data_IF_264686119389
#
_entry.id   IF_264686119389
#
_cell.length_a   1.000
_cell.length_b   1.000
_cell.length_c   1.000
_cell.angle_alpha   90.00
_cell.angle_beta   90.00
_cell.angle_gamma   90.00
#
_symmetry.space_group_name_H-M   'P 1'
#
loop_
_entity.id
_entity.type
_entity.pdbx_description
1 polymer ?
#
# COMPACT_ATOMS: atom_id res chain seq x y z
N UNK A 1 17.81 15.88 -22.66
CA UNK A 1 16.50 16.04 -21.76
C UNK A 1 15.37 15.22 -22.20
N UNK A 2 15.21 14.08 -21.99
CA UNK A 2 14.12 13.17 -22.30
C UNK A 2 12.67 13.75 -21.97
N UNK A 3 11.65 13.90 -23.34
CA UNK A 3 10.98 14.86 -23.48
C UNK A 3 9.54 13.51 -22.49
N UNK A 4 9.52 13.89 -21.14
CA UNK A 4 8.72 13.33 -19.76
C UNK A 4 7.46 13.89 -19.69
N UNK A 5 6.45 14.60 -21.05
CA UNK A 5 5.39 14.92 -21.44
C UNK A 5 4.12 13.91 -21.50
N UNK A 6 4.44 12.60 -22.09
CA UNK A 6 3.65 11.46 -21.46
C UNK A 6 3.54 11.14 -20.20
N UNK A 7 4.48 11.50 -19.53
CA UNK A 7 4.75 10.40 -18.25
C UNK A 7 4.22 11.55 -17.18
N UNK A 8 4.17 12.48 -17.26
CA UNK A 8 3.68 13.90 -16.46
C UNK A 8 2.29 13.74 -16.89
N UNK A 9 1.62 13.79 -18.40
CA UNK A 9 0.06 13.09 -18.27
C UNK A 9 -0.21 11.70 -17.78
N UNK A 10 0.35 10.80 -17.84
CA UNK A 10 -0.10 9.49 -17.04
C UNK A 10 0.12 9.57 -15.25
N UNK A 11 0.99 10.25 -14.84
CA UNK A 11 1.38 10.49 -13.17
C UNK A 11 0.12 11.70 -13.22
N UNK A 12 -0.23 12.48 -13.50
CA UNK A 12 -1.69 13.51 -13.40
C UNK A 12 -3.02 12.50 -13.86
N UNK A 13 -3.02 11.53 -14.26
CA UNK A 13 -4.37 10.77 -14.41
C UNK A 13 -4.31 9.68 -13.68
N UNK A 14 -2.82 9.24 -12.93
CA UNK A 14 -2.80 7.77 -12.20
C UNK A 14 -2.69 8.50 -10.71
N UNK A 15 -2.81 10.27 -9.96
CA UNK A 15 -2.91 10.90 -9.26
C UNK A 15 -4.03 11.04 -9.32
N UNK A 16 -4.97 11.59 -9.95
CA UNK A 16 -6.61 11.26 -9.73
C UNK A 16 -7.35 10.25 -9.59
N UNK A 17 -6.52 9.29 -10.41
CA UNK A 17 -7.57 7.83 -10.59
C UNK A 17 -6.97 7.37 -8.44
N UNK A 18 -6.12 7.42 -7.95
CA UNK A 18 -4.94 7.69 -6.41
C UNK A 18 -6.44 7.91 -5.74
N UNK A 19 -6.28 9.62 -6.09
CA UNK A 19 -7.15 10.40 -4.99
C UNK A 19 -8.52 9.81 -4.87
N UNK A 20 -9.39 9.77 -6.14
CA UNK A 20 -10.90 9.05 -6.02
C UNK A 20 -11.17 7.52 -5.58
N UNK A 21 -10.12 6.56 -6.67
CA UNK A 21 -10.14 4.93 -6.09
C UNK A 21 -10.11 4.74 -4.88
N UNK A 22 -8.99 5.76 -4.52
CA UNK A 22 -7.70 5.28 -3.41
C UNK A 22 -8.75 5.71 -2.19
N UNK A 23 -10.01 6.49 -2.09
CA UNK A 23 -11.51 6.83 -0.61
C UNK A 23 -11.90 5.71 -0.56
N UNK A 24 -11.97 4.52 -1.67
CA UNK A 24 -13.13 3.70 -1.08
C UNK A 24 -11.93 2.38 -0.06
N UNK A 25 -10.94 3.04 -0.10
CA UNK A 25 -9.64 2.16 0.65
C UNK A 25 -10.39 2.77 2.03
N UNK A 26 -10.05 3.99 2.62
CA UNK A 26 -10.81 4.37 4.17
C UNK A 26 -12.16 3.68 4.23
N UNK A 27 -13.25 3.94 3.39
CA UNK A 27 -14.43 3.63 3.26
C UNK A 27 -14.38 1.95 4.10
N UNK A 28 -14.03 1.30 3.26
CA UNK A 28 -13.13 -0.15 3.20
C UNK A 28 -13.03 -0.74 5.15
N UNK A 29 -11.80 -0.24 5.09
CA UNK A 29 -11.23 0.36 6.56
C UNK A 29 -12.06 0.59 7.90
N UNK A 30 -13.05 1.41 7.64
CA UNK A 30 -13.83 2.28 8.67
C UNK A 30 -14.88 1.07 8.81
N UNK A 31 -15.62 1.02 7.63
CA UNK A 31 -16.59 0.24 7.71
C UNK A 31 -16.62 -1.49 8.13
N UNK A 32 -15.67 -1.87 7.34
CA UNK A 32 -15.65 -3.85 6.60
C UNK A 32 -15.70 -3.78 8.21
N UNK A 33 -14.72 -4.00 9.62
CA UNK A 33 -15.12 -4.11 10.95
C UNK A 33 -16.56 -3.57 11.41
N UNK A 34 -17.20 -2.56 11.32
CA UNK A 34 -18.56 -2.60 11.89
C UNK A 34 -19.43 -3.11 10.94
N UNK A 35 -19.34 -3.11 9.73
CA UNK A 35 -20.34 -4.48 9.30
C UNK A 35 -20.03 -5.91 9.16
N UNK A 36 -18.68 -6.52 9.34
CA UNK A 36 -18.44 -7.45 10.19
C UNK A 36 -19.12 -7.53 11.18
N UNK A 37 -18.91 -6.71 11.98
CA UNK A 37 -19.67 -6.67 13.61
C UNK A 37 -21.16 -7.00 13.59
N UNK A 38 -21.99 -6.44 12.48
CA UNK A 38 -23.52 -6.23 12.24
C UNK A 38 -24.24 -7.34 11.96
N UNK A 39 -23.06 -8.05 10.54
CA UNK A 39 -23.75 -8.79 10.41
C UNK A 39 -23.16 -10.78 10.57
N UNK A 40 -22.05 -10.77 11.28
CA UNK A 40 -21.34 -11.58 11.92
C UNK A 40 -22.29 -12.27 13.16
N UNK A 41 -22.58 -13.71 13.21
CA UNK A 41 -22.97 -14.42 14.40
C UNK A 41 -21.94 -14.44 15.46
N UNK A 42 -20.67 -14.36 15.16
CA UNK A 42 -19.81 -14.31 16.68
C UNK A 42 -19.05 -12.80 16.16
N UNK A 43 -18.51 -12.29 16.97
CA UNK A 43 -17.82 -10.99 17.44
C UNK A 43 -16.43 -11.31 17.00
N UNK A 44 -16.13 -12.58 17.17
CA UNK A 44 -14.53 -12.79 16.83
C UNK A 44 -14.33 -13.21 15.24
N UNK A 45 -15.37 -13.29 14.11
CA UNK A 45 -15.65 -12.97 12.89
C UNK A 45 -15.50 -11.20 12.75
N UNK A 46 -16.04 -10.25 13.53
CA UNK A 46 -15.89 -8.99 12.97
C UNK A 46 -15.16 -8.62 11.81
N UNK A 47 -14.25 -8.42 12.37
CA UNK A 47 -12.83 -8.26 10.67
C UNK A 47 -12.59 -8.81 10.25
N UNK A 48 -13.20 -10.33 9.64
CA UNK A 48 -12.82 -11.18 8.77
C UNK A 48 -13.33 -10.71 7.20
N UNK A 49 -14.24 -9.63 7.34
CA UNK A 49 -14.39 -8.83 5.42
C UNK A 49 -12.97 -8.45 5.66
N UNK A 50 -12.26 -7.47 6.46
CA UNK A 50 -11.26 -7.16 6.33
C UNK A 50 -9.72 -8.18 5.66
N UNK A 51 -9.53 -9.04 6.44
CA UNK A 51 -9.00 -10.14 6.29
C UNK A 51 -9.23 -10.83 4.50
N UNK A 52 -10.65 -11.13 4.70
CA UNK A 52 -10.62 -11.45 3.22
C UNK A 52 -9.89 -10.66 1.97
N UNK A 53 -10.57 -9.15 2.35
CA UNK A 53 -9.90 -8.13 1.23
C UNK A 53 -8.01 -8.18 1.24
N UNK A 54 -7.59 -8.64 2.32
CA UNK A 54 -6.22 -8.72 2.30
C UNK A 54 -5.36 -10.28 1.33
N UNK A 55 -6.54 -11.24 1.96
CA UNK A 55 -6.20 -12.46 1.57
C UNK A 55 -6.01 -12.39 -0.24
N UNK A 56 -7.42 -11.94 -0.74
CA UNK A 56 -7.93 -12.00 -1.71
C UNK A 56 -6.71 -10.84 -2.90
N UNK A 57 -6.49 -9.62 -2.20
CA UNK A 57 -5.37 -9.23 -2.73
C UNK A 57 -3.99 -9.60 -2.68
N UNK A 58 -3.52 -10.17 -2.33
CA UNK A 58 -2.25 -11.18 -1.98
C UNK A 58 -2.23 -12.25 -3.24
N UNK A 59 -3.51 -12.73 -3.12
CA UNK A 59 -3.82 -13.81 -4.38
C UNK A 59 -3.70 -13.41 -5.63
N UNK A 60 -4.49 -12.27 -5.84
CA UNK A 60 -4.64 -11.52 -7.15
C UNK A 60 -3.74 -10.94 -7.97
N UNK A 61 -2.42 -10.43 -6.95
CA UNK A 61 -1.19 -9.88 -7.11
C UNK A 61 -0.62 -10.07 -8.34
N UNK A 62 -0.08 -11.31 -8.35
CA UNK A 62 0.31 -12.53 -9.72
C UNK A 62 -0.46 -12.44 -11.13
N UNK A 63 -1.84 -12.79 -10.69
CA UNK A 63 -2.69 -12.96 -12.06
C UNK A 63 -2.99 -11.41 -12.50
N UNK A 64 -3.30 -10.52 -11.65
CA UNK A 64 -3.61 -9.47 -12.15
C UNK A 64 -2.28 -8.44 -12.74
N UNK A 65 -1.02 -8.88 -12.23
CA UNK A 65 0.50 -8.09 -12.92
C UNK A 65 0.58 -8.67 -14.05
N UNK A 66 0.30 -10.12 -14.36
CA UNK A 66 0.33 -11.07 -15.46
C UNK A 66 -0.62 -10.50 -17.06
N UNK A 67 -2.10 -10.20 -15.98
CA UNK A 67 -2.98 -9.72 -16.77
C UNK A 67 -2.40 -8.53 -17.20
N UNK A 68 -2.12 -7.27 -16.63
CA UNK A 68 -1.52 -6.35 -17.36
C UNK A 68 -0.61 -6.27 -17.97
N UNK A 69 0.36 -6.73 -18.20
CA UNK A 69 1.35 -7.31 -18.81
C UNK A 69 1.23 -8.08 -20.13
N UNK A 70 -0.10 -8.55 -20.44
CA UNK A 70 -0.53 -9.10 -21.51
C UNK A 70 -1.59 -7.68 -22.37
N UNK A 71 -2.41 -7.24 -21.16
CA UNK A 71 -3.69 -6.22 -21.92
C UNK A 71 -3.31 -4.98 -21.32
N UNK A 72 -2.06 -4.86 -20.69
CA UNK A 72 -1.94 -3.25 -20.69
C UNK A 72 -2.30 -2.57 -19.58
N UNK A 73 -1.74 -1.83 -19.13
CA UNK A 73 -2.05 -1.16 -17.47
C UNK A 73 -3.55 -0.63 -17.79
N UNK A 74 -4.02 0.05 -18.56
CA UNK A 74 -5.51 0.58 -18.33
C UNK A 74 -6.49 -0.72 -18.58
N UNK A 75 -6.05 -1.19 -19.28
CA UNK A 75 -7.34 -2.46 -19.07
C UNK A 75 -7.21 -3.08 -17.61
N UNK A 76 -6.08 -3.64 -17.16
CA UNK A 76 -6.22 -4.05 -15.74
C UNK A 76 -6.33 -3.16 -14.47
N UNK A 77 -6.89 -1.88 -14.65
CA UNK A 77 -6.78 -0.74 -13.83
C UNK A 77 -8.40 -0.56 -13.96
N UNK A 78 -9.35 -0.72 -15.16
CA UNK A 78 -10.49 -0.83 -15.87
C UNK A 78 -11.10 -1.92 -14.86
N UNK A 79 -10.77 -3.37 -15.22
CA UNK A 79 -11.35 -4.27 -14.40
C UNK A 79 -10.87 -4.38 -12.77
N UNK A 80 -9.67 -3.88 -12.11
CA UNK A 80 -10.03 -3.67 -10.86
C UNK A 80 -11.18 -2.07 -10.49
N UNK A 81 -11.64 -1.23 -11.01
CA UNK A 81 -12.63 -0.09 -10.80
C UNK A 81 -13.89 -1.23 -10.93
N UNK A 82 -13.80 -2.28 -11.88
CA UNK A 82 -15.25 -2.73 -12.14
C UNK A 82 -15.10 -3.99 -10.83
N UNK A 83 -14.08 -4.32 -10.44
CA UNK A 83 -14.10 -5.38 -8.94
C UNK A 83 -14.57 -4.37 -8.05
N UNK A 84 -13.91 -3.38 -7.83
CA UNK A 84 -14.05 -2.46 -6.85
C UNK A 84 -16.00 -2.33 -6.64
N UNK A 85 -16.63 -1.47 -8.58
CA UNK A 85 -17.71 -1.39 -8.20
C UNK A 85 -18.27 -2.40 -7.74
N UNK A 86 -18.12 -3.82 -7.75
CA UNK A 86 -18.72 -5.03 -7.62
C UNK A 86 -18.90 -5.31 -5.69
N UNK A 87 -17.44 -4.97 -5.02
CA UNK A 87 -17.24 -5.11 -3.98
C UNK A 87 -18.40 -4.05 -3.00
N UNK A 88 -18.31 -2.73 -3.99
CA UNK A 88 -19.04 -1.35 -2.89
C UNK A 88 -20.63 -2.22 -3.47
N UNK A 89 -20.92 -2.80 -4.49
CA UNK A 89 -22.49 -3.58 -4.59
C UNK A 89 -22.79 -4.60 -3.66
N UNK A 90 -22.10 -5.83 -3.58
CA UNK A 90 -21.97 -7.16 -2.97
C UNK A 90 -22.37 -6.45 -1.11
N UNK A 91 -21.61 -5.23 -1.07
CA UNK A 91 -21.44 -4.86 0.72
C UNK A 91 -22.43 -3.93 0.76
N UNK A 92 -23.27 -3.44 0.18
CA UNK A 92 -24.69 -2.89 0.33
C UNK A 92 -25.76 -3.62 0.23
N UNK A 93 -25.53 -4.89 -0.64
CA UNK A 93 -26.44 -5.71 -0.90
C UNK A 93 -26.48 -6.86 0.35
N UNK A 94 -25.15 -6.97 0.97
CA UNK A 94 -25.49 -7.93 2.22
C UNK A 94 -25.86 -7.09 3.45
N UNK A 95 -25.70 -5.40 3.84
CA UNK A 95 -25.97 -4.96 4.61
C UNK A 95 -27.82 -5.24 4.66
N UNK A 96 -28.31 -4.84 3.27
CA UNK A 96 -29.53 -4.98 3.18
C UNK A 96 -30.36 -6.20 3.51
N UNK A 97 -30.06 -7.16 2.98
CA UNK A 97 -30.19 -8.73 3.17
C UNK A 97 -29.54 -9.30 4.95
N UNK A 98 -28.93 -8.79 6.09
CA UNK A 98 -28.61 -9.24 6.51
C UNK A 98 -28.11 -10.62 6.61
N UNK A 99 -26.86 -10.65 5.64
CA UNK A 99 -26.32 -11.66 4.82
C UNK A 99 -24.55 -11.53 5.08
N UNK A 100 -24.36 -12.04 6.22
CA UNK A 100 -22.66 -11.78 6.37
C UNK A 100 -21.74 -12.64 5.42
N UNK A 101 -22.19 -13.55 4.49
CA UNK A 101 -21.82 -14.46 3.50
C UNK A 101 -21.27 -13.34 2.20
N UNK A 102 -22.21 -12.82 2.10
CA UNK A 102 -22.53 -11.77 0.93
C UNK A 102 -21.34 -10.77 1.22
N UNK A 103 -21.26 -9.95 2.38
CA UNK A 103 -20.39 -9.10 2.60
C UNK A 103 -18.83 -9.77 2.41
N UNK A 104 -18.72 -10.79 3.13
CA UNK A 104 -17.75 -11.27 2.50
C UNK A 104 -17.25 -11.56 1.15
N UNK A 105 -18.04 -11.45 -0.07
CA UNK A 105 -17.99 -11.75 -1.05
C UNK A 105 -18.05 -10.49 -2.03
N UNK A 106 -18.19 -9.54 -1.26
CA UNK A 106 -17.95 -7.94 -1.74
C UNK A 106 -16.89 -7.47 -1.08
N UNK A 107 -16.42 -8.15 0.32
CA UNK A 107 -14.98 -7.65 0.31
C UNK A 107 -13.44 -8.43 -0.62
N UNK A 108 -14.32 -9.63 -0.97
CA UNK A 108 -13.26 -10.35 -1.87
C UNK A 108 -12.76 -9.85 -3.05
N UNK A 109 -14.12 -8.90 -3.91
CA UNK A 109 -13.99 -8.15 -5.09
C UNK A 109 -13.02 -6.58 -4.49
N UNK A 110 -13.43 -6.36 -3.88
CA UNK A 110 -12.83 -5.08 -3.03
C UNK A 110 -11.00 -5.77 -2.96
N UNK A 111 -10.70 -6.98 -2.53
CA UNK A 111 -9.03 -7.36 -2.80
C UNK A 111 -9.24 -7.08 -3.81
N UNK A 112 -9.69 -8.00 -5.12
CA UNK A 112 -9.17 -7.68 -6.55
C UNK A 112 -8.91 -6.39 -6.50
N UNK A 113 -9.42 -5.01 -6.60
CA UNK A 113 -9.39 -4.22 -6.46
C UNK A 113 -8.23 -2.94 -5.51
N UNK A 114 -7.92 -3.45 -4.70
CA UNK A 114 -6.99 -3.25 -3.79
C UNK A 114 -5.65 -4.08 -4.43
N UNK A 115 -5.53 -5.25 -4.97
CA UNK A 115 -4.10 -5.68 -5.45
C UNK A 115 -4.28 -4.95 -6.95
N UNK A 116 -5.33 -4.23 -7.57
CA UNK A 116 -4.76 -3.24 -9.06
C UNK A 116 -4.50 -1.64 -8.95
N UNK A 117 -5.11 -1.41 -7.42
CA UNK A 117 -5.17 0.03 -7.26
C UNK A 117 -3.28 -0.06 -6.68
N UNK A 118 -2.69 -0.90 -6.36
CA UNK A 118 -1.34 -1.25 -5.77
C UNK A 118 0.01 -1.12 -6.95
N UNK A 119 -0.52 -1.46 -8.26
CA UNK A 119 0.15 -1.02 -9.44
C UNK A 119 -0.18 0.27 -10.07
N UNK A 120 -0.80 1.03 -9.70
CA UNK A 120 -0.63 2.48 -9.70
C UNK A 120 0.58 3.43 -9.89
N UNK A 121 1.52 3.19 -8.72
CA UNK A 121 2.68 3.62 -8.01
C UNK A 121 3.87 3.02 -9.75
N UNK A 122 3.27 1.76 -9.87
CA UNK A 122 4.96 0.99 -10.84
C UNK A 122 4.41 1.69 -12.06
N UNK A 123 3.04 1.76 -12.79
CA UNK A 123 2.58 2.81 -14.15
C UNK A 123 3.06 3.97 -13.99
N UNK A 124 3.00 4.68 -12.98
CA UNK A 124 3.79 5.87 -13.07
C UNK A 124 5.11 5.99 -13.81
N UNK A 125 5.92 4.99 -13.27
CA UNK A 125 7.18 4.60 -13.51
C UNK A 125 7.21 4.55 -14.67
N UNK A 126 6.27 3.66 -15.52
CA UNK A 126 5.97 2.71 -17.51
C UNK A 126 6.88 4.03 -18.11
N UNK A 127 6.32 4.98 -18.03
CA UNK A 127 6.66 5.75 -19.35
C UNK A 127 7.42 7.34 -18.62
N UNK A 128 8.10 7.08 -17.84
CA UNK A 128 8.75 8.07 -17.47
C UNK A 128 10.58 8.06 -17.36
N UNK A 129 10.99 8.63 -17.43
CA UNK A 129 12.87 9.04 -17.68
C UNK A 129 13.54 8.19 -16.21
N UNK A 130 14.49 7.82 -16.50
CA UNK A 130 15.45 7.10 -14.91
C UNK A 130 15.31 8.28 -13.82
N UNK A 131 15.63 9.00 -14.15
CA UNK A 131 15.17 10.56 -13.68
C UNK A 131 13.91 11.07 -12.95
N UNK A 132 12.99 11.24 -13.94
CA UNK A 132 11.80 10.88 -13.13
C UNK A 132 10.73 10.09 -12.45
N UNK A 133 11.00 8.40 -12.58
CA UNK A 133 11.11 7.65 -11.96
C UNK A 133 10.17 7.84 -10.61
N UNK A 134 11.40 8.50 -10.03
CA UNK A 134 10.71 8.42 -7.89
C UNK A 134 10.26 8.94 -7.98
N UNK A 135 10.33 10.36 -8.69
CA UNK A 135 9.08 11.57 -8.68
C UNK A 135 7.92 11.22 -9.61
N UNK A 136 7.22 10.60 -10.52
CA UNK A 136 6.69 9.76 -10.58
C UNK A 136 5.65 9.14 -9.69
N UNK A 137 6.61 7.93 -9.04
CA UNK A 137 6.09 7.33 -8.30
C UNK A 137 5.40 8.39 -7.36
N UNK A 138 6.58 8.73 -6.62
CA UNK A 138 5.89 9.60 -5.05
C UNK A 138 4.86 10.63 -5.72
N UNK A 139 4.90 11.40 -6.48
CA UNK A 139 3.69 12.26 -6.56
C UNK A 139 2.17 11.09 -7.11
N UNK A 140 2.20 10.37 -8.02
CA UNK A 140 0.80 9.47 -7.83
C UNK A 140 0.47 8.84 -6.10
N UNK A 141 1.47 8.49 -5.58
CA UNK A 141 1.32 8.30 -4.54
C UNK A 141 0.47 10.01 -3.54
N UNK A 142 1.27 10.77 -3.50
CA UNK A 142 0.58 12.16 -3.32
C UNK A 142 -0.92 12.03 -3.50
N UNK A 143 -1.69 11.69 -4.30
CA UNK A 143 -2.83 11.71 -4.55
C UNK A 143 -3.37 10.75 -3.19
N UNK A 144 -2.99 9.85 -2.36
CA UNK A 144 -3.71 9.42 -1.14
C UNK A 144 -4.03 10.67 -0.28
N UNK A 145 -3.84 11.45 -0.08
CA UNK A 145 -3.50 12.73 0.68
C UNK A 145 -4.84 12.93 0.07
N UNK A 146 -5.45 13.33 -0.86
CA UNK A 146 -6.51 13.63 -0.98
C UNK A 146 -7.89 12.58 -0.57
N UNK A 147 -7.65 11.46 -0.62
CA UNK A 147 -8.45 9.98 -0.53
C UNK A 147 -8.43 9.78 0.76
N UNK A 148 -7.42 10.38 1.89
CA UNK A 148 -8.27 10.35 2.94
C UNK A 148 -8.42 11.27 3.76
N UNK A 149 -9.20 12.39 3.02
CA UNK A 149 -9.96 13.41 3.24
C UNK A 149 -11.15 12.88 2.67
N UNK A 150 -11.59 12.48 1.69
CA UNK A 150 -12.58 11.92 1.00
C UNK A 150 -13.10 10.72 1.30
N UNK A 151 -12.23 9.56 1.46
CA UNK A 151 -12.73 8.47 2.33
C UNK A 151 -13.88 8.28 3.85
N UNK A 152 -13.06 8.91 4.49
CA UNK A 152 -13.80 9.55 5.92
C UNK A 152 -15.09 10.40 6.05
N UNK A 153 -14.87 11.58 5.23
CA UNK A 153 -16.15 12.51 4.82
C UNK A 153 -17.29 11.61 4.16
N UNK A 154 -17.31 10.73 3.18
CA UNK A 154 -17.87 10.09 2.54
C UNK A 154 -18.76 8.85 3.91
N UNK A 155 -17.97 8.61 4.64
CA UNK A 155 -18.47 7.67 5.54
C UNK A 155 -19.47 8.49 6.63
N UNK A 156 -19.06 9.87 6.89
CA UNK A 156 -19.74 10.56 7.96
C UNK A 156 -21.16 10.83 7.40
N UNK A 157 -21.24 11.06 6.14
CA UNK A 157 -22.06 11.99 5.28
C UNK A 157 -22.89 10.52 5.30
N UNK A 158 -22.68 9.59 4.35
CA UNK A 158 -23.84 8.78 3.73
C UNK A 158 -23.64 7.37 4.92
N UNK A 159 -23.38 7.04 5.55
CA UNK A 159 -23.40 5.77 6.63
C UNK A 159 -24.84 5.15 7.04
N UNK A 160 -25.30 6.79 7.26
CA UNK A 160 -26.77 6.83 7.95
C UNK A 160 -28.00 7.58 6.80
N UNK A 161 -27.42 7.71 5.71
CA UNK A 161 -28.30 8.19 4.46
C UNK A 161 -29.76 7.57 3.47
N UNK A 162 -29.26 5.79 4.50
CA UNK A 162 -30.49 5.05 4.33
C UNK A 162 -31.04 4.57 5.65
N UNK A 163 -31.34 5.17 6.39
CA UNK A 163 -32.37 5.45 7.92
C UNK A 163 -32.19 3.58 7.77
N UNK A 164 -32.93 2.77 7.25
CA UNK A 164 -33.31 1.64 7.34
C UNK A 164 -32.23 0.62 7.57
N UNK A 165 -31.39 1.11 7.22
CA UNK A 165 -29.55 0.12 6.70
C UNK A 165 -28.88 0.68 6.59
N UNK A 166 -28.31 0.70 8.08
CA UNK A 166 -27.04 1.91 8.34
C UNK A 166 -25.74 1.30 7.73
N UNK A 167 -25.05 1.90 6.84
CA UNK A 167 -23.67 2.14 6.59
C UNK A 167 -23.84 1.30 4.71
N UNK A 168 -25.17 1.21 4.47
CA UNK A 168 -25.47 0.81 2.89
C UNK A 168 -24.94 1.75 1.92
N UNK A 169 -25.41 3.43 2.52
CA UNK A 169 -25.13 3.89 1.75
C UNK A 169 -23.80 4.29 1.51
N UNK A 170 -22.88 4.30 2.54
CA UNK A 170 -21.17 4.32 2.02
C UNK A 170 -20.71 3.64 1.43
N UNK A 171 -21.66 2.13 1.23
CA UNK A 171 -21.15 0.95 0.00
C UNK A 171 -21.62 1.69 -1.20
N UNK A 172 -22.42 2.12 -1.37
CA UNK A 172 -23.28 2.72 -2.65
C UNK A 172 -22.86 3.62 -3.38
N UNK A 173 -21.91 4.73 -2.54
CA UNK A 173 -21.10 5.65 -2.80
C UNK A 173 -19.48 5.01 -3.48
N UNK A 174 -19.43 3.74 -2.45
CA UNK A 174 -18.21 3.32 -3.46
C UNK A 174 -18.37 2.96 -4.71
N UNK A 175 -19.56 2.37 -5.32
CA UNK A 175 -19.91 2.33 -6.23
C UNK A 175 -19.25 3.30 -7.30
N UNK A 176 -20.27 4.28 -6.87
CA UNK A 176 -20.07 5.94 -7.62
C UNK A 176 -18.44 6.37 -7.54
N UNK A 177 -17.85 6.16 -6.98
CA UNK A 177 -16.45 6.20 -6.77
C UNK A 177 -15.71 5.39 -7.98
N UNK A 178 -15.74 4.01 -7.86
CA UNK A 178 -15.35 3.65 -8.91
C UNK A 178 -15.87 3.88 -10.55
N UNK A 179 -17.09 4.26 -10.35
CA UNK A 179 -17.18 4.74 -11.94
C UNK A 179 -16.63 6.04 -12.04
N UNK A 180 -16.68 7.08 -11.52
CA UNK A 180 -16.05 8.28 -11.63
C UNK A 180 -14.53 8.58 -11.76
N UNK A 181 -13.85 7.55 -10.94
CA UNK A 181 -12.52 7.06 -10.93
C UNK A 181 -12.13 6.47 -12.42
N UNK A 182 -12.91 5.34 -12.85
CA UNK A 182 -12.65 4.80 -13.92
C UNK A 182 -12.61 6.03 -15.48
N UNK A 183 -13.69 6.47 -15.10
CA UNK A 183 -13.81 7.37 -16.35
C UNK A 183 -12.49 7.78 -16.46
N UNK A 184 -11.28 9.13 -15.38
CA UNK A 184 -10.12 9.55 -15.64
C UNK A 184 -9.32 8.10 -16.06
N UNK A 185 -9.46 7.16 -15.68
CA UNK A 185 -8.52 6.02 -16.11
C UNK A 185 -8.26 5.99 -17.69
N UNK A 186 -9.62 6.26 -18.64
CA UNK A 186 -9.39 6.13 -19.83
C UNK A 186 -8.87 7.37 -20.65
N UNK A 187 -8.51 7.88 -20.14
CA UNK A 187 -7.25 8.97 -20.42
C UNK A 187 -5.63 8.69 -20.12
N UNK A 188 -5.42 7.10 -19.60
CA UNK A 188 -4.23 6.84 -19.47
C UNK A 188 -3.73 6.38 -20.70
N UNK A 189 -2.69 6.52 -20.82
CA UNK A 189 -1.50 5.86 -22.21
C UNK A 189 -0.12 5.75 -21.74
N UNK A 190 -0.18 4.39 -21.64
CA UNK A 190 0.38 3.66 -21.28
C UNK A 190 0.72 2.87 -22.13
N UNK A 191 1.95 2.40 -23.24
CA UNK A 191 2.14 1.41 -24.12
C UNK A 191 2.13 0.13 -23.72
N UNK A 192 1.28 -0.55 -24.26
CA UNK A 192 1.15 -2.08 -23.81
C UNK A 192 2.84 -2.89 -24.32
N UNK A 193 3.01 -3.49 -22.94
CA UNK A 193 3.89 -4.11 -23.03
C UNK A 193 4.30 -4.93 -24.75
N UNK A 194 5.28 -5.43 -25.31
CA UNK A 194 5.52 -5.77 -26.82
C UNK A 194 4.85 -7.21 -26.47
N UNK A 195 4.12 -7.60 -27.38
CA UNK A 195 3.40 -9.04 -27.56
C UNK A 195 4.82 -9.89 -27.26
N UNK A 196 4.78 -10.77 -26.48
CA UNK A 196 6.00 -12.01 -27.35
C UNK A 196 5.53 -12.63 -28.24
N UNK A 197 6.08 -12.81 -29.39
CA UNK A 197 6.29 -13.82 -30.12
C UNK A 197 5.89 -15.11 -29.28
N UNK A 198 5.58 -16.10 -29.82
CA UNK A 198 5.69 -17.57 -29.56
C UNK A 198 6.62 -17.73 -29.28
N UNK A 199 8.02 -18.62 -27.68
CA UNK A 199 9.64 -17.92 -27.84
C UNK A 199 10.13 -17.15 -27.54
N UNK A 200 9.41 -16.13 -27.85
CA UNK A 200 10.20 -14.84 -27.08
C UNK A 200 10.58 -14.99 -26.26
N UNK A 201 12.40 -14.28 -26.04
CA UNK A 201 12.78 -14.41 -24.45
C UNK A 201 11.80 -13.97 -23.20
N UNK A 202 12.06 -14.15 -22.31
CA UNK A 202 11.08 -13.84 -20.80
C UNK A 202 11.38 -13.16 -19.84
N UNK A 203 12.83 -12.43 -20.66
CA UNK A 203 13.61 -11.89 -19.62
C UNK A 203 14.27 -13.17 -18.62
N UNK A 204 15.32 -12.57 -18.03
CA UNK A 204 15.91 -13.65 -16.64
C UNK A 204 14.79 -13.87 -16.10
N UNK A 205 15.31 -15.70 -15.48
CA UNK A 205 14.63 -16.35 -15.16
C UNK A 205 14.34 -15.74 -13.33
N UNK A 206 13.09 -15.52 -12.40
CA UNK A 206 13.01 -15.34 -11.02
C UNK A 206 13.71 -15.03 -10.41
N UNK A 207 14.77 -16.58 -10.21
CA UNK A 207 15.69 -16.93 -9.26
C UNK A 207 16.91 -16.33 -9.96
N UNK A 208 17.14 -15.99 -10.61
CA UNK A 208 18.56 -14.83 -11.06
C UNK A 208 18.04 -13.40 -10.71
N UNK A 209 17.07 -12.97 -11.05
CA UNK A 209 16.32 -11.36 -10.57
C UNK A 209 16.67 -11.45 -8.45
N UNK A 210 15.94 -12.62 -7.96
CA UNK A 210 16.13 -12.41 -6.62
C UNK A 210 17.29 -12.79 -6.05
N UNK A 211 18.05 -13.80 -6.82
CA UNK A 211 19.67 -13.68 -6.70
C UNK A 211 20.40 -12.21 -6.31
N UNK A 212 19.83 -10.79 -7.02
CA UNK A 212 20.48 -9.72 -6.93
C UNK A 212 20.47 -8.81 -5.11
N UNK A 213 21.09 -8.52 -4.51
CA UNK A 213 20.76 -8.11 -3.48
C UNK A 213 20.03 -6.77 -3.35
N UNK A 214 20.24 -6.27 -4.75
CA UNK A 214 19.54 -4.88 -4.70
C UNK A 214 17.74 -5.20 -4.87
N UNK A 215 17.65 -6.42 -5.88
CA UNK A 215 15.95 -7.00 -5.74
C UNK A 215 15.78 -7.36 -4.06
N UNK A 216 16.63 -8.13 -3.96
CA UNK A 216 15.95 -8.48 -2.37
C UNK A 216 15.95 -7.47 -1.28
N UNK A 217 16.52 -6.71 -1.51
CA UNK A 217 16.39 -5.38 -0.32
C UNK A 217 15.39 -4.35 -0.66
N UNK A 218 14.67 -3.92 -1.64
CA UNK A 218 13.71 -3.54 -2.14
C UNK A 218 12.32 -4.00 -1.76
N UNK A 219 12.54 -5.74 -1.93
CA UNK A 219 11.42 -6.49 -1.53
C UNK A 219 11.36 -6.52 -0.15
N UNK A 220 12.63 -6.91 0.34
CA UNK A 220 12.15 -6.54 2.19
C UNK A 220 12.06 -5.33 3.19
N UNK A 221 12.64 -4.40 2.36
CA UNK A 221 12.04 -3.13 2.83
C UNK A 221 10.52 -2.31 2.63
N UNK A 222 10.31 -2.76 1.53
CA UNK A 222 8.79 -2.65 1.07
C UNK A 222 7.88 -3.53 1.89
N UNK A 223 8.43 -4.53 2.18
CA UNK A 223 7.72 -5.54 2.98
C UNK A 223 7.66 -5.16 4.46
N UNK A 224 8.74 -5.30 5.48
CA UNK A 224 8.50 -4.17 6.57
C UNK A 224 7.90 -3.03 6.58
N UNK A 225 8.33 -1.92 5.89
CA UNK A 225 7.94 -0.79 5.67
C UNK A 225 6.24 -0.77 6.07
N UNK A 226 6.15 -1.20 5.18
CA UNK A 226 4.13 -1.49 5.17
C UNK A 226 3.92 -2.05 6.75
N UNK A 227 3.91 -3.30 6.53
CA UNK A 227 3.82 -4.46 7.60
C UNK A 227 3.86 -3.67 8.90
N UNK A 228 4.83 -3.01 9.43
CA UNK A 228 5.04 -2.43 10.86
C UNK A 228 3.98 -1.07 10.63
N UNK A 229 3.69 -0.27 9.67
CA UNK A 229 3.21 0.37 9.11
C UNK A 229 1.31 -0.09 10.05
N UNK A 230 1.06 -0.70 9.09
CA UNK A 230 -0.42 -1.95 9.11
C UNK A 230 -0.13 -2.14 10.85
N UNK A 231 0.69 -2.99 11.19
CA UNK A 231 0.84 -3.73 12.82
C UNK A 231 0.44 -2.57 13.73
N UNK A 232 0.57 -1.25 13.86
CA UNK A 232 0.68 -0.26 14.50
C UNK A 232 -0.48 0.55 14.18
N UNK A 233 -1.02 0.94 13.10
CA UNK A 233 -2.06 1.36 12.44
C UNK A 233 -3.14 0.99 13.39
N UNK A 234 -2.88 -0.27 12.83
CA UNK A 234 -4.60 -1.35 12.92
C UNK A 234 -4.77 -1.50 14.49
N UNK A 235 -4.07 -1.66 15.72
CA UNK A 235 -4.13 -1.67 17.19
C UNK A 235 -4.17 -0.57 17.57
N UNK A 236 -3.48 0.94 17.46
CA UNK A 236 -4.09 2.01 17.62
C UNK A 236 -5.48 2.86 18.00
N UNK A 237 -6.31 2.47 17.22
CA UNK A 237 -7.75 2.87 17.20
C UNK A 237 -8.31 1.68 18.90
N UNK A 238 -7.73 0.71 18.99
CA UNK A 238 -8.14 -0.44 19.84
C UNK A 238 -7.45 0.18 20.86
N UNK A 239 -6.23 0.41 21.35
CA UNK A 239 -5.56 0.84 22.28
C UNK A 239 -5.65 2.14 23.23
N UNK A 240 -6.08 2.99 22.14
CA UNK A 240 -6.58 4.55 22.55
C UNK A 240 -8.42 4.13 23.20
N UNK A 241 -8.86 3.30 22.60
CA UNK A 241 -10.04 2.97 23.11
C UNK A 241 -10.10 2.39 24.67
N UNK A 242 -8.99 1.46 24.92
CA UNK A 242 -8.52 0.99 25.90
C UNK A 242 -8.11 1.70 27.07
N UNK A 243 -7.48 3.41 26.65
CA UNK A 243 -7.23 4.12 27.10
C UNK A 243 -8.13 5.08 27.58
N UNK A 244 -9.54 4.95 27.75
CA UNK A 244 -10.57 5.58 27.46
C UNK A 244 -10.56 7.08 26.61
N UNK A 245 -9.59 7.00 25.75
CA UNK A 245 -9.75 8.13 24.84
C UNK A 245 -10.97 7.98 23.75
N UNK A 246 -11.66 9.01 23.28
CA UNK A 246 -12.96 9.16 22.41
C UNK A 246 -12.59 8.31 21.17
N UNK A 247 -13.16 7.80 20.17
CA UNK A 247 -13.29 7.72 19.11
C UNK A 247 -13.32 8.46 18.60
N UNK A 248 -13.13 10.14 18.81
CA UNK A 248 -13.36 10.96 17.71
C UNK A 248 -11.64 11.33 17.86
N UNK A 249 -11.00 11.31 19.25
CA UNK A 249 -9.68 11.42 19.03
C UNK A 249 -8.70 10.84 18.38
N UNK A 250 -8.83 9.44 18.40
CA UNK A 250 -8.49 8.41 17.97
C UNK A 250 -8.45 8.27 16.59
N UNK A 251 -9.85 9.19 15.45
CA UNK A 251 -9.78 8.86 14.52
C UNK A 251 -8.92 10.34 13.76
N UNK A 252 -8.80 11.27 14.72
CA UNK A 252 -8.10 12.37 14.49
C UNK A 252 -6.48 12.31 14.36
N UNK A 253 -5.69 11.25 15.56
CA UNK A 253 -4.51 10.56 15.42
C UNK A 253 -4.61 9.73 14.22
N UNK A 254 -5.52 9.51 13.87
CA UNK A 254 -5.45 8.41 12.49
C UNK A 254 -5.20 9.29 10.97
N UNK A 255 -5.85 10.16 10.96
CA UNK A 255 -5.94 11.22 9.90
C UNK A 255 -4.34 12.10 9.55
N UNK A 256 -3.93 12.70 11.25
CA UNK A 256 -2.83 12.94 11.18
C UNK A 256 -1.85 11.94 10.60
N UNK A 257 -1.83 10.67 11.00
CA UNK A 257 -0.78 9.49 10.57
C UNK A 257 -0.95 9.47 8.93
N UNK A 258 -2.09 9.53 8.40
CA UNK A 258 -2.80 9.53 7.23
C UNK A 258 -1.93 10.74 6.09
N UNK A 259 -2.19 12.17 6.98
CA UNK A 259 -1.67 12.93 6.00
C UNK A 259 0.39 12.61 6.38
N UNK A 260 0.72 12.45 7.43
CA UNK A 260 1.94 12.22 7.04
C UNK A 260 2.55 10.98 6.25
N UNK A 261 1.59 9.95 6.06
CA UNK A 261 1.87 8.81 4.67
C UNK A 261 2.06 9.56 3.51
N UNK A 262 0.82 10.95 3.09
CA UNK A 262 1.09 10.85 2.04
C UNK A 262 1.75 12.21 1.43
N UNK A 263 1.77 13.56 2.58
CA UNK A 263 2.27 14.89 2.36
C UNK A 263 3.71 14.88 1.99
N UNK A 264 4.50 13.84 2.46
CA UNK A 264 6.07 13.93 2.31
C UNK A 264 6.26 13.55 0.80
N UNK A 265 5.22 12.79 -0.21
CA UNK A 265 5.26 12.07 -1.11
C UNK A 265 5.79 13.12 -2.21
N UNK A 266 4.85 14.46 -2.35
CA UNK A 266 5.20 15.29 -3.06
C UNK A 266 6.42 16.11 -3.37
N UNK A 267 7.51 15.34 -2.16
CA UNK A 267 8.81 16.13 -2.38
C UNK A 267 10.13 14.52 -1.91
N UNK A 268 9.49 13.60 -1.59
CA UNK A 268 10.00 12.18 -1.26
C UNK A 268 10.75 12.02 -2.66
N UNK A 269 10.19 11.77 -4.16
CA UNK A 269 11.19 11.57 -5.09
C UNK A 269 12.11 12.19 -5.64
N UNK A 270 12.06 13.88 -5.07
CA UNK A 270 13.22 14.73 -5.39
C UNK A 270 14.16 14.18 -4.66
N UNK A 271 14.05 13.81 -2.81
CA UNK A 271 15.06 13.62 -1.97
C UNK A 271 15.51 12.52 -2.64
N UNK A 272 15.09 11.39 -3.18
CA UNK A 272 15.75 9.82 -3.67
C UNK A 272 16.74 10.55 -4.41
N UNK A 273 15.86 11.24 -5.35
CA UNK A 273 17.37 11.49 -6.84
C UNK A 273 18.40 12.24 -6.52
N UNK A 274 18.02 13.19 -5.18
CA UNK A 274 19.11 13.46 -4.48
C UNK A 274 20.42 12.66 -4.11
N UNK A 275 19.80 12.12 -3.18
CA UNK A 275 20.59 11.47 -2.13
C UNK A 275 20.69 9.68 -2.08
N UNK A 276 19.71 9.27 -3.03
CA UNK A 276 20.04 8.20 -3.42
C UNK A 276 18.52 6.92 -2.66
N UNK A 277 18.13 6.05 -3.62
CA UNK A 277 17.17 5.13 -2.41
C UNK A 277 17.63 4.92 -1.15
N UNK A 278 18.56 4.10 -1.07
CA UNK A 278 19.48 3.42 -0.51
C UNK A 278 19.25 4.55 1.24
N UNK A 279 19.58 5.74 0.94
CA UNK A 279 19.57 6.62 1.90
C UNK A 279 18.53 7.14 2.30
N UNK A 280 17.35 6.85 1.69
CA UNK A 280 16.18 7.66 1.86
C UNK A 280 15.25 6.42 2.65
N UNK A 281 15.78 5.09 1.92
CA UNK A 281 14.89 3.63 2.95
C UNK A 281 15.45 3.80 3.87
N UNK A 282 16.75 4.23 4.66
CA UNK A 282 17.73 4.22 6.02
C UNK A 282 16.94 5.21 6.90
N UNK A 283 16.40 6.20 6.27
CA UNK A 283 15.81 7.19 7.00
C UNK A 283 14.34 6.98 7.54
N UNK A 284 14.13 6.10 6.37
CA UNK A 284 13.04 5.79 6.97
C UNK A 284 12.64 5.09 7.80
N UNK A 285 13.49 3.71 7.55
CA UNK A 285 13.55 2.27 8.74
C UNK A 285 13.87 3.23 10.08
N UNK A 286 14.69 3.83 10.40
CA UNK A 286 14.88 4.65 11.90
C UNK A 286 14.01 5.72 12.09
N UNK A 287 12.93 6.35 11.08
CA UNK A 287 11.63 7.24 11.96
C UNK A 287 11.06 6.07 11.89
N UNK A 288 10.89 4.69 11.37
CA UNK A 288 10.02 3.81 12.08
C UNK A 288 10.08 3.43 13.30
N UNK A 289 11.68 3.00 13.62
CA UNK A 289 12.01 2.43 15.00
C UNK A 289 11.70 3.54 15.99
N UNK A 290 12.08 4.72 15.48
CA UNK A 290 11.75 6.37 16.36
C UNK A 290 9.74 5.68 16.94
N UNK A 291 9.24 5.72 15.73
CA UNK A 291 7.92 5.92 16.25
C UNK A 291 7.61 4.82 17.17
N UNK A 292 8.06 3.26 16.44
CA UNK A 292 8.06 2.43 17.79
C UNK A 292 8.32 2.32 19.34
N UNK A 293 9.44 3.44 19.38
CA UNK A 293 10.25 3.64 21.03
C UNK A 293 9.38 4.84 21.42
N UNK A 294 8.95 5.66 20.28
CA UNK A 294 8.36 6.37 21.13
C UNK A 294 6.40 5.79 21.67
N UNK A 295 5.99 5.00 21.10
CA UNK A 295 5.07 4.14 21.06
C UNK A 295 4.81 3.56 22.55
N UNK A 296 6.30 2.97 22.82
CA UNK A 296 6.32 1.77 23.87
C UNK A 296 6.76 2.83 25.05
N UNK A 297 6.94 4.24 24.95
CA UNK A 297 7.15 5.02 25.69
C UNK A 297 5.82 5.70 27.03
N UNK A 298 4.58 5.21 26.53
CA UNK A 298 3.72 5.37 27.43
C UNK A 298 2.37 5.63 26.32
N UNK A 299 1.12 5.47 26.56
CA UNK A 299 -0.27 5.16 26.23
C UNK A 299 -0.55 7.12 26.51
N UNK A 300 -0.20 7.87 26.72
CA UNK A 300 -0.36 9.59 26.35
C UNK A 300 -1.03 10.04 24.89
N UNK A 301 -1.61 10.72 25.14
CA UNK A 301 -2.09 11.44 24.08
C UNK A 301 -1.18 11.92 22.75
N UNK A 302 0.24 12.55 23.10
CA UNK A 302 0.92 13.22 23.09
C UNK A 302 1.55 11.42 22.11
N UNK A 303 2.08 10.80 23.22
CA UNK A 303 2.78 9.76 22.24
C UNK A 303 1.98 9.14 21.13
N UNK A 304 0.50 8.35 21.20
CA UNK A 304 0.03 8.52 20.19
C UNK A 304 0.41 9.44 18.84
N UNK A 305 -0.15 10.60 18.83
CA UNK A 305 0.27 11.51 17.71
C UNK A 305 1.51 11.46 17.44
N UNK A 306 2.38 11.42 18.20
CA UNK A 306 3.74 11.64 17.44
C UNK A 306 3.96 10.25 17.08
N UNK A 307 3.89 9.20 17.37
CA UNK A 307 4.30 7.93 17.02
C UNK A 307 3.68 7.44 15.60
N UNK A 308 2.47 7.97 15.17
CA UNK A 308 1.17 7.70 14.97
C UNK A 308 1.85 8.42 13.26
N UNK A 309 2.73 9.82 13.36
CA UNK A 309 2.88 10.68 12.83
C UNK A 309 4.16 10.50 12.24
N UNK A 310 5.26 10.11 13.24
CA UNK A 310 6.61 9.38 12.65
C UNK A 310 6.43 7.71 11.70
N UNK A 311 5.43 6.93 12.72
CA UNK A 311 5.34 5.94 11.73
C UNK A 311 4.78 6.29 10.08
N UNK A 312 3.85 7.33 9.88
CA UNK A 312 3.39 7.44 8.87
C UNK A 312 4.63 8.06 8.17
N UNK A 313 5.63 9.07 8.32
CA UNK A 313 6.53 10.24 7.38
C UNK A 313 7.57 8.85 7.28
N UNK A 314 8.00 7.77 8.47
CA UNK A 314 8.25 6.57 8.06
C UNK A 314 8.60 5.39 7.12
N UNK A 315 7.26 5.25 6.90
CA UNK A 315 6.49 4.42 5.79
C UNK A 315 6.37 5.23 4.76
N UNK A 316 6.48 6.31 4.43
CA UNK A 316 6.09 7.28 2.84
C UNK A 316 7.95 6.48 2.58
N UNK A 317 9.06 7.32 3.69
CA UNK A 317 10.38 6.89 2.79
C UNK A 317 10.77 5.81 2.68
N UNK A 318 10.55 4.67 3.24
CA UNK A 318 11.32 3.17 3.44
C UNK A 318 9.99 2.95 2.24
N UNK A 319 8.79 3.14 2.15
CA UNK A 319 7.91 2.16 0.90
C UNK A 319 8.27 2.80 -0.46
N UNK A 320 8.13 4.18 -0.58
CA UNK A 320 8.36 5.07 -1.79
C UNK A 320 10.02 4.73 -2.48
N UNK A 321 10.81 4.68 -1.11
CA UNK A 321 12.35 4.36 -1.44
C UNK A 321 12.52 3.15 -2.43
N UNK A 322 11.59 1.98 -1.19
CA UNK A 322 11.85 0.50 -1.72
C UNK A 322 11.51 0.01 -3.18
N UNK A 323 9.70 0.52 -3.27
CA UNK A 323 8.94 0.63 -4.57
C UNK A 323 9.98 1.07 -5.84
N UNK A 324 10.46 2.58 -5.53
CA UNK A 324 11.47 3.33 -6.29
C UNK A 324 12.67 2.11 -6.38
N UNK A 325 13.06 1.56 -5.81
CA UNK A 325 14.58 0.98 -5.80
C UNK A 325 14.09 -0.66 -7.03
N UNK A 326 13.19 -0.93 -6.42
CA UNK A 326 12.49 -2.51 -7.10
C UNK A 326 12.53 -1.71 -8.55
N UNK A 327 12.29 -1.17 -8.89
CA UNK A 327 11.97 -0.57 -10.72
C UNK A 327 13.46 -0.46 -11.45
N UNK A 328 14.65 -0.20 -10.89
CA UNK A 328 15.85 -0.72 -11.04
C UNK A 328 16.48 -1.59 -11.58
N UNK A 329 15.61 -2.72 -10.89
CA UNK A 329 16.35 -4.01 -10.85
C UNK A 329 15.59 -4.87 -12.08
N UNK A 330 14.57 -4.78 -12.91
CA UNK A 330 14.04 -5.67 -13.91
C UNK A 330 14.17 -4.82 -15.12
N UNK A 331 13.89 -5.55 -16.19
CA UNK A 331 13.62 -4.77 -17.38
C UNK A 331 11.71 -5.03 -17.67
N UNK A 332 11.25 -4.17 -18.95
CA UNK A 332 10.05 -4.30 -19.18
C UNK A 332 9.58 -5.73 -19.87
N UNK A 333 10.57 -6.63 -20.15
CA UNK A 333 9.97 -8.01 -20.24
C UNK A 333 9.79 -8.50 -18.70
N UNK A 334 10.11 -8.55 -17.77
CA UNK A 334 10.91 -8.59 -16.34
C UNK A 334 9.42 -8.46 -15.47
N UNK A 335 9.05 -6.95 -15.85
CA UNK A 335 7.91 -6.10 -15.27
C UNK A 335 7.13 -7.05 -14.53
N UNK A 336 6.21 -7.41 -14.83
CA UNK A 336 4.93 -8.31 -14.40
C UNK A 336 5.27 -9.36 -13.59
N UNK A 337 6.06 -10.22 -13.43
CA UNK A 337 6.43 -11.35 -13.04
C UNK A 337 7.28 -11.00 -11.26
N UNK A 338 7.95 -9.74 -11.57
CA UNK A 338 9.09 -9.44 -10.46
C UNK A 338 7.55 -8.55 -9.44
N UNK A 339 6.67 -7.09 -10.23
CA UNK A 339 5.75 -6.19 -9.48
C UNK A 339 5.03 -7.30 -9.00
N UNK A 340 4.93 -8.10 -9.65
CA UNK A 340 3.55 -9.19 -9.22
C UNK A 340 3.78 -10.19 -7.82
N UNK A 341 5.16 -10.76 -7.86
CA UNK A 341 5.87 -11.07 -6.64
C UNK A 341 6.09 -10.41 -5.24
N UNK A 342 6.48 -9.05 -5.72
CA UNK A 342 6.59 -8.01 -4.89
C UNK A 342 5.61 -7.59 -3.81
N UNK A 343 4.16 -7.26 -4.99
CA UNK A 343 3.27 -7.41 -4.25
C UNK A 343 2.15 -8.57 -3.47
N UNK A 344 2.81 -9.73 -3.86
CA UNK A 344 2.70 -11.25 -3.48
C UNK A 344 2.51 -10.44 -1.71
N UNK A 345 3.91 -10.75 -1.74
CA UNK A 345 4.72 -10.75 -0.34
C UNK A 345 4.11 -9.64 0.30
N UNK A 346 4.46 -8.31 -0.21
CA UNK A 346 4.00 -7.22 0.46
C UNK A 346 2.69 -7.13 1.26
N UNK A 347 1.60 -7.92 0.41
CA UNK A 347 0.07 -7.85 0.54
C UNK A 347 0.05 -9.48 1.67
N UNK A 348 0.91 -9.86 1.63
CA UNK A 348 1.10 -11.42 2.51
C UNK A 348 1.39 -11.29 3.86
N UNK A 349 2.40 -10.31 4.36
CA UNK A 349 3.11 -9.48 5.18
C UNK A 349 2.52 -8.63 6.05
N UNK A 350 1.48 -7.77 5.37
CA UNK A 350 0.59 -7.39 5.58
C UNK A 350 -0.92 -7.66 6.30
N UNK A 351 -1.64 -9.34 5.78
CA UNK A 351 -2.02 -9.71 6.08
C UNK A 351 -1.83 -10.08 7.43
N UNK A 352 -0.58 -10.64 7.86
CA UNK A 352 0.05 -11.09 8.69
C UNK A 352 0.30 -10.13 9.76
N UNK A 353 0.71 -8.87 9.73
CA UNK A 353 0.63 -8.14 10.55
C UNK A 353 -0.99 -7.53 10.60
N UNK A 354 -1.93 -7.42 10.27
CA UNK A 354 -2.84 -7.04 10.56
C UNK A 354 -3.58 -8.36 11.76
N UNK A 355 -3.41 -9.50 12.00
CA UNK A 355 -4.29 -10.27 12.15
C UNK A 355 -2.99 -10.37 13.82
N UNK A 356 -1.98 -10.64 13.27
CA UNK A 356 -1.12 -9.91 14.67
C UNK A 356 -1.21 -8.97 15.66
N UNK A 357 -1.49 -7.96 14.83
CA UNK A 357 -1.59 -6.68 15.52
C UNK A 357 -3.04 -6.95 17.00
N UNK A 358 -3.76 -7.44 16.57
CA UNK A 358 -4.98 -7.43 17.56
C UNK A 358 -4.80 -8.66 18.44
N UNK A 359 -4.15 -9.73 17.91
CA UNK A 359 -3.49 -10.69 19.10
C UNK A 359 -2.95 -10.17 19.64
N UNK A 360 -1.70 -9.81 19.28
CA UNK A 360 -0.73 -9.17 20.41
C UNK A 360 -1.07 -8.40 21.58
N UNK A 361 -1.97 -6.90 20.83
CA UNK A 361 -2.92 -6.13 21.63
C UNK A 361 -3.47 -6.52 22.62
N UNK A 362 -4.57 -7.48 22.41
CA UNK A 362 -5.08 -8.10 23.55
C UNK A 362 -4.74 -9.61 24.56
N UNK A 363 -3.70 -9.57 24.21
CA UNK A 363 -2.84 -11.19 24.82
C UNK A 363 -1.78 -10.00 25.69
N UNK A 364 -1.05 -9.50 25.39
CA UNK A 364 0.19 -8.90 25.94
C UNK A 364 0.03 -7.12 26.17
N UNK A 365 -1.02 -6.82 25.12
CA UNK A 365 -0.82 -4.64 25.82
C UNK A 365 -0.46 -4.02 24.57
N UNK A 366 -0.48 -3.13 24.27
CA UNK A 366 0.06 -2.11 23.62
C UNK A 366 1.63 -1.70 23.17
N UNK A 367 2.30 -2.03 24.89
CA UNK A 367 3.97 -1.66 24.42
C UNK A 367 3.93 -2.98 23.66
N UNK A 368 3.93 -4.57 24.06
CA UNK A 368 4.31 -5.75 22.69
C UNK A 368 4.16 -5.15 21.37
N UNK A 369 3.31 -4.63 21.01
CA UNK A 369 2.80 -4.89 19.14
C UNK A 369 4.02 -3.48 18.97
N UNK A 370 4.61 -2.85 19.98
CA UNK A 370 6.03 -2.04 19.39
C UNK A 370 7.14 -2.70 19.52
N UNK A 371 7.54 -3.91 20.48
CA UNK A 371 8.65 -5.13 21.04
C UNK A 371 8.52 -5.77 19.94
N UNK A 372 7.23 -6.07 19.01
CA UNK A 372 6.92 -7.37 17.58
C UNK A 372 7.73 -6.16 16.49
N UNK A 373 8.02 -5.26 16.27
CA UNK A 373 8.63 -4.66 15.26
C UNK A 373 10.06 -4.58 15.12
N UNK A 374 10.53 -5.27 16.58
CA UNK A 374 12.15 -5.12 16.55
C UNK A 374 12.83 -6.34 15.72
N UNK A 375 11.97 -7.38 15.62
CA UNK A 375 13.07 -8.70 14.56
C UNK A 375 12.97 -7.95 12.74
N UNK A 376 11.66 -7.67 12.52
CA UNK A 376 11.64 -7.14 11.44
C UNK A 376 12.57 -5.63 11.07
N UNK A 377 12.11 -4.84 11.64
CA UNK A 377 13.49 -3.35 11.73
C UNK A 377 14.87 -4.42 11.81
N UNK A 378 15.55 -5.02 12.40
CA UNK A 378 16.41 -5.85 12.32
C UNK A 378 16.56 -6.45 10.96
N UNK A 379 15.83 -7.21 10.84
CA UNK A 379 16.31 -7.66 9.09
C UNK A 379 16.27 -6.80 7.92
N UNK A 380 15.10 -5.91 7.99
CA UNK A 380 15.50 -4.68 6.95
C UNK A 380 16.99 -4.11 7.14
N UNK A 381 17.20 -3.64 8.44
CA UNK A 381 18.35 -2.72 8.43
C UNK A 381 19.63 -3.77 8.09
N UNK A 382 19.74 -4.91 8.69
CA UNK A 382 20.73 -6.22 7.83
C UNK A 382 21.08 -6.22 6.61
N UNK A 383 19.79 -5.85 5.98
CA UNK A 383 19.28 -6.76 4.32
C UNK A 383 19.85 -5.07 3.68
N UNK A 384 19.68 -3.82 4.15
CA UNK A 384 20.44 -2.54 3.41
C UNK A 384 21.68 -2.41 3.94
N UNK A 385 22.47 -3.29 5.46
CA UNK A 385 23.91 -2.89 5.29
C UNK A 385 24.75 -3.90 4.42
N UNK A 386 23.87 -4.96 4.25
CA UNK A 386 24.61 -5.92 3.60
C UNK A 386 24.59 -5.69 1.44
N UNK A 387 23.60 -5.22 1.53
CA UNK A 387 23.77 -4.21 0.55
C UNK A 387 24.63 -3.00 -0.19
N UNK A 388 24.91 -2.24 1.02
CA UNK A 388 26.08 -1.24 1.06
C UNK A 388 27.26 -1.67 0.78
N UNK A 389 27.28 -3.18 1.68
CA UNK A 389 28.81 -3.78 2.28
C UNK A 389 28.99 -4.67 0.39
N UNK A 390 28.35 -5.24 0.00
CA UNK A 390 28.58 -5.83 -1.27
C UNK A 390 28.61 -4.83 -2.40
N UNK A 391 28.34 -3.52 -2.67
CA UNK A 391 28.47 -2.57 -3.54
C UNK A 391 29.87 -2.05 -3.68
N UNK A 392 30.18 -2.14 -2.13
CA UNK A 392 31.44 -1.49 -1.79
C UNK A 392 32.77 -2.03 -1.96
N UNK A 393 32.48 -3.66 -1.67
CA UNK A 393 33.66 -4.48 -2.27
C UNK A 393 33.80 -4.82 -3.64
N UNK A 394 32.47 -4.79 -4.53
CA UNK A 394 32.32 -4.66 -6.00
C UNK A 394 33.40 -3.28 -6.51
N UNK A 395 33.01 -2.07 -6.01
CA UNK A 395 33.82 -0.95 -6.36
C UNK A 395 35.52 -0.73 -5.60
N UNK A 396 36.10 -1.92 -4.97
CA UNK A 396 36.89 -1.74 -4.29
C UNK A 396 37.80 -2.73 -5.30
N UNK A 397 37.27 -3.78 -5.52
CA UNK A 397 37.98 -4.77 -6.43
C UNK A 397 37.67 -4.23 -7.95
N UNK A 398 37.44 -3.28 -8.90
CA UNK A 398 37.92 -2.62 -9.64
C UNK A 398 38.47 -1.54 -9.63
N UNK A 399 38.69 -0.72 -8.86
CA UNK A 399 39.69 -0.22 -8.48
C UNK A 399 40.97 -0.33 -7.98
N UNK A 400 41.17 -2.25 -7.63
CA UNK A 400 42.31 -2.64 -7.75
C UNK A 400 42.89 -3.31 -8.95
N UNK A 401 42.16 -3.69 -9.88
CA UNK A 401 42.05 -3.76 -11.36
C UNK A 401 43.08 -2.56 -12.21
N UNK A 402 42.60 -1.80 -11.76
CA UNK A 402 42.98 -1.26 -12.36
C UNK A 402 44.16 -0.03 -12.27
N UNK A 403 44.59 -0.71 -10.87
CA UNK A 403 46.07 -0.13 -10.76
C UNK A 403 46.91 -1.25 -11.15
N UNK A 404 47.02 -2.42 -11.55
CA UNK A 404 47.85 -3.59 -12.03
C UNK A 404 47.72 -3.70 -13.59
#
# INVERSE_FOLDING_TARGET
>A
MSDDKLAKRNVIVLFYAQAILGSQGSVNIILGGLAGFALAGAKALATLPITVTMVTSMLFAGPVSLFMGRFGRRSGFLLGAGAGLLGGGFSALALYLGRFDVLLLGSAFTGVFRSTHGYYRFAAADTASEEFQPKAISLVLAGGLVSAFIGPEIVRQTADAIGSTPYAGAYLTVMVINVVGSLGLLFLDIPKPPQKEEGGDTGRPLKHIFRQPTTVVAVICAMVSYALMTLVMTSTTLAMTQNDFSTAIAADVVRWHIVAMFAPSFFTGSIIARIGHVRVISIGLVIIALAGAIAANGAEIENFYLALIALGLGWNFGFIGATSLLTTTHTDEERAKVQGLNDFFVSGLLAVASFGSGAILHAYGWEYVQYAMIPALLIAGASVLWLVMTKRSALNSNNGIAQT
#
